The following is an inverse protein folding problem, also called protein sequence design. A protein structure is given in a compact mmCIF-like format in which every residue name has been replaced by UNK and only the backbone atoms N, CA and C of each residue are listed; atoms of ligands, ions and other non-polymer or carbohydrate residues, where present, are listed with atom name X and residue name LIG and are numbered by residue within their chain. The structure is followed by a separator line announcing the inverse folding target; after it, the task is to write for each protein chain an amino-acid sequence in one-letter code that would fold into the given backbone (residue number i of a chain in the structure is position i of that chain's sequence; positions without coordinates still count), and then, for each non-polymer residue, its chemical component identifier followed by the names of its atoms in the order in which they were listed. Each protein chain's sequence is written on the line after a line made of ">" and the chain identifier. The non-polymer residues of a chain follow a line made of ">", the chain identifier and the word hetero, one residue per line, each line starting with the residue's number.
data_IF_690493917064
#
_entry.id   IF_690493917064
#
_cell.length_a   1.000
_cell.length_b   1.000
_cell.length_c   1.000
_cell.angle_alpha   90.00
_cell.angle_beta   90.00
_cell.angle_gamma   90.00
#
_symmetry.space_group_name_H-M   'P 1'
#
loop_
_entity.id
_entity.type
_entity.pdbx_description
1 polymer ?
#
# COMPACT_ATOMS: atom_id res chain seq x y z
N UNK A 1 11.73 26.34 -17.45
CA UNK A 1 12.90 25.40 -16.10
C UNK A 1 11.19 24.77 -15.68
N UNK A 2 10.54 23.60 -16.06
CA UNK A 2 9.25 23.65 -15.60
C UNK A 2 9.08 22.31 -14.74
N UNK A 3 8.88 22.58 -13.18
CA UNK A 3 8.31 22.00 -12.39
C UNK A 3 7.17 21.90 -12.26
N UNK A 4 6.56 20.64 -12.95
CA UNK A 4 5.71 20.03 -13.44
C UNK A 4 5.73 18.85 -12.35
N UNK A 5 4.74 19.15 -11.41
CA UNK A 5 4.68 18.06 -10.45
C UNK A 5 3.37 17.53 -10.90
N UNK A 6 4.37 16.27 -11.46
CA UNK A 6 3.06 15.24 -12.32
C UNK A 6 2.14 14.98 -11.10
N UNK A 7 1.27 15.38 -11.49
CA UNK A 7 -0.04 15.27 -10.40
C UNK A 7 -0.49 13.55 -10.87
N UNK A 8 -0.30 13.01 -9.99
CA UNK A 8 0.17 11.28 -9.92
C UNK A 8 -1.84 10.88 -9.80
N UNK A 9 -2.15 11.11 -11.36
CA UNK A 9 -3.35 10.30 -11.42
C UNK A 9 -4.26 9.50 -11.02
N UNK A 10 -4.85 10.22 -9.70
CA UNK A 10 -5.35 9.12 -8.67
C UNK A 10 -6.97 8.56 -9.84
N UNK A 11 -6.23 7.45 -10.16
CA UNK A 11 -6.89 6.97 -10.83
C UNK A 11 -8.01 5.98 -9.60
N UNK A 12 -9.31 6.85 -9.26
CA UNK A 12 -10.34 6.53 -8.77
C UNK A 12 -10.77 5.27 -9.42
N UNK A 13 -10.47 3.82 -9.35
CA UNK A 13 -11.24 2.83 -9.78
C UNK A 13 -11.55 2.42 -8.47
N UNK A 14 -12.98 2.60 -8.12
CA UNK A 14 -13.87 1.76 -7.29
C UNK A 14 -13.95 0.27 -7.85
N UNK A 15 -13.52 -0.66 -6.78
CA UNK A 15 -13.80 -2.06 -6.65
C UNK A 15 -12.30 -2.46 -7.40
N UNK A 16 -11.07 -2.82 -6.64
CA UNK A 16 -9.75 -2.97 -6.64
C UNK A 16 -9.69 -4.49 -5.95
N UNK A 17 -9.85 -5.33 -6.37
CA UNK A 17 -9.71 -6.64 -5.92
C UNK A 17 -8.35 -7.01 -5.22
N UNK A 18 -8.08 -6.98 -4.23
CA UNK A 18 -6.80 -6.73 -3.18
C UNK A 18 -6.25 -5.08 -2.54
N UNK A 19 -7.58 -4.46 -1.88
CA UNK A 19 -7.51 -3.87 -1.17
C UNK A 19 -8.42 -4.13 0.02
N UNK A 20 -7.67 -3.68 1.45
CA UNK A 20 -7.80 -4.10 2.79
C UNK A 20 -7.83 -2.85 3.73
N UNK A 21 -9.16 -2.96 4.45
CA UNK A 21 -8.98 -1.74 5.71
C UNK A 21 -8.61 -2.85 6.95
N UNK A 22 -8.04 -1.80 7.92
CA UNK A 22 -8.22 -2.58 9.72
C UNK A 22 -7.64 -1.41 10.38
N UNK A 23 -7.71 -1.63 11.60
CA UNK A 23 -7.66 -0.87 12.44
C UNK A 23 -6.52 -1.10 13.63
N UNK A 24 -5.39 -0.43 13.89
CA UNK A 24 -3.91 -0.25 14.57
C UNK A 24 -4.53 -0.53 16.15
N UNK A 25 -3.61 -1.25 17.16
CA UNK A 25 -4.13 -0.78 18.46
C UNK A 25 -3.99 0.61 18.76
N UNK A 26 -3.81 1.87 18.16
CA UNK A 26 -4.07 2.83 18.04
C UNK A 26 -5.24 3.54 18.04
N UNK A 27 -5.73 2.54 17.26
CA UNK A 27 -7.25 3.24 16.91
C UNK A 27 -6.72 3.55 15.23
N UNK A 28 -5.62 3.74 14.84
CA UNK A 28 -5.36 3.99 13.39
C UNK A 28 -6.00 3.65 12.44
N UNK A 29 -6.96 3.69 11.36
CA UNK A 29 -7.67 3.32 10.06
C UNK A 29 -5.90 3.47 9.54
N UNK A 30 -5.87 2.21 8.79
CA UNK A 30 -5.25 2.11 7.37
C UNK A 30 -6.23 1.31 6.48
N UNK A 31 -5.61 1.61 5.19
CA UNK A 31 -6.01 0.71 3.87
C UNK A 31 -4.62 0.05 3.41
N UNK A 32 -4.55 -0.40 2.54
CA UNK A 32 -3.69 -1.87 2.48
C UNK A 32 -4.02 -1.99 1.28
N UNK A 33 -3.37 -1.72 -0.06
CA UNK A 33 -3.54 -2.40 -1.03
C UNK A 33 -2.56 -2.92 -2.32
N UNK A 34 -2.24 -4.00 -3.17
CA UNK A 34 -1.37 -4.39 -3.88
C UNK A 34 -1.30 -3.06 -4.96
N UNK A 35 -0.15 -2.74 -5.33
CA UNK A 35 0.34 -1.42 -6.73
C UNK A 35 1.15 -2.68 -7.41
N UNK A 36 1.49 -2.21 -8.69
CA UNK A 36 2.29 -3.01 -9.26
C UNK A 36 3.44 -1.69 -8.87
N UNK A 37 4.81 -1.97 -9.70
CA UNK A 37 5.25 -1.09 -9.45
C UNK A 37 5.32 -0.20 -10.76
N UNK A 38 6.19 1.28 -10.68
CA UNK A 38 5.61 2.03 -11.47
C UNK A 38 6.19 1.57 -12.99
N UNK A 39 5.60 1.81 -14.17
CA UNK A 39 6.39 1.41 -15.64
C UNK A 39 8.14 2.33 -15.94
N UNK A 40 8.20 3.02 -15.01
CA UNK A 40 9.60 3.29 -15.28
C UNK A 40 10.15 2.56 -14.27
N UNK A 41 10.16 1.75 -13.23
CA UNK A 41 10.54 0.97 -12.59
C UNK A 41 11.43 -0.48 -13.55
N UNK A 42 12.82 -0.34 -13.55
CA UNK A 42 13.20 -1.63 -14.69
C UNK A 42 13.37 -2.94 -13.67
N UNK A 43 12.50 -2.93 -12.80
CA UNK A 43 12.59 -4.08 -11.82
C UNK A 43 10.63 -4.24 -12.09
N UNK A 44 10.32 -5.93 -12.43
CA UNK A 44 8.87 -6.39 -12.33
C UNK A 44 8.65 -6.47 -11.01
N UNK A 45 7.65 -6.30 -10.32
CA UNK A 45 7.19 -6.67 -9.10
C UNK A 45 5.66 -6.11 -8.53
N UNK A 46 5.24 -6.16 -7.59
CA UNK A 46 4.29 -5.49 -6.73
C UNK A 46 5.04 -5.13 -5.57
N UNK A 47 4.20 -4.28 -5.27
CA UNK A 47 3.81 -3.23 -3.24
C UNK A 47 2.67 -3.55 -3.20
N UNK A 48 3.11 -3.88 -1.52
CA UNK A 48 1.63 -3.88 -0.64
C UNK A 48 1.90 -2.28 0.23
N UNK A 49 0.95 -1.40 -0.50
CA UNK A 49 0.79 0.22 0.31
C UNK A 49 0.26 -0.15 1.47
N UNK A 50 0.21 0.41 2.60
CA UNK A 50 -0.62 0.66 4.22
C UNK A 50 -0.23 2.49 3.86
N UNK A 51 -1.52 2.38 3.84
CA UNK A 51 -1.78 3.96 3.91
C UNK A 51 -2.76 4.58 4.63
N UNK A 52 -2.49 5.37 6.21
CA UNK A 52 -3.40 5.65 6.85
C UNK A 52 -3.61 7.65 6.50
N UNK A 53 -4.31 8.12 7.55
CA UNK A 53 -4.38 9.68 7.02
C UNK A 53 -3.26 10.52 7.45
N UNK A 54 -2.09 9.68 8.29
CA UNK A 54 -1.00 10.51 8.79
C UNK A 54 0.50 9.89 8.12
N UNK A 55 0.43 8.89 7.63
CA UNK A 55 1.71 8.23 6.74
C UNK A 55 1.72 7.15 5.94
N UNK A 56 2.07 6.56 5.22
CA UNK A 56 2.25 6.02 4.22
C UNK A 56 3.53 5.47 3.83
N UNK A 57 3.67 3.52 3.96
CA UNK A 57 4.12 2.73 4.03
C UNK A 57 4.36 1.50 2.66
N UNK A 58 5.51 1.54 2.26
CA UNK A 58 5.46 0.43 0.98
C UNK A 58 6.63 -0.40 1.75
N UNK A 59 5.38 -1.96 1.48
CA UNK A 59 6.28 -2.91 1.72
C UNK A 59 6.51 -3.85 0.25
N UNK A 60 7.73 -3.96 0.20
CA UNK A 60 8.16 -5.14 -1.06
C UNK A 60 8.03 -6.64 -0.85
N UNK A 61 8.09 -7.15 0.78
CA UNK A 61 8.60 -8.62 0.75
C UNK A 61 7.46 -8.71 1.46
N UNK A 62 6.75 -9.50 0.92
CA UNK A 62 5.00 -9.78 1.73
C UNK A 62 4.40 -10.93 1.27
N UNK A 63 3.67 -12.01 2.14
CA UNK A 63 3.34 -12.98 1.83
C UNK A 63 1.96 -13.04 0.27
N UNK A 64 1.36 -13.60 -0.47
CA UNK A 64 0.76 -13.57 -1.60
C UNK A 64 -0.55 -13.57 -1.03
N UNK A 65 -0.62 -14.53 0.19
CA UNK A 65 -1.98 -14.48 0.79
C UNK A 65 -2.08 -13.50 2.25
N UNK A 66 -1.37 -12.58 1.88
CA UNK A 66 -1.23 -11.19 3.08
C UNK A 66 -2.84 -10.55 3.43
N UNK A 67 -3.77 -10.86 2.48
CA UNK A 67 -5.09 -10.79 2.57
C UNK A 67 -5.81 -11.33 3.95
N UNK A 68 -5.08 -12.38 4.20
CA UNK A 68 -5.78 -13.20 5.10
C UNK A 68 -5.31 -13.18 6.61
N UNK A 69 -3.99 -12.33 6.95
CA UNK A 69 -3.62 -12.14 8.15
C UNK A 69 -4.58 -11.32 8.87
N UNK A 70 -4.29 -11.68 10.20
CA UNK A 70 -4.75 -10.96 10.80
C UNK A 70 -4.42 -9.45 11.44
N UNK A 71 -4.98 -8.41 11.64
CA UNK A 71 -4.95 -7.50 11.76
C UNK A 71 -3.20 -6.81 12.54
N UNK A 72 -2.84 -7.92 13.36
CA UNK A 72 -1.75 -7.61 14.08
C UNK A 72 -0.56 -7.90 13.28
N UNK A 73 -1.22 -9.06 12.19
CA UNK A 73 0.15 -9.61 11.69
C UNK A 73 0.27 -8.05 10.69
N UNK A 74 -0.69 -7.68 10.14
CA UNK A 74 -0.78 -6.41 9.07
C UNK A 74 -0.03 -5.55 9.41
N UNK A 75 -0.15 -5.02 10.96
CA UNK A 75 0.76 -3.79 11.24
C UNK A 75 1.94 -4.43 11.21
N UNK A 76 2.68 -5.75 11.93
CA UNK A 76 3.81 -5.67 11.79
C UNK A 76 4.49 -6.04 10.74
N UNK A 77 3.53 -6.23 9.73
CA UNK A 77 4.64 -6.27 8.12
C UNK A 77 4.60 -5.46 7.66
N UNK A 78 3.79 -3.68 8.02
CA UNK A 78 3.65 -2.64 7.89
C UNK A 78 5.41 -2.00 7.85
N UNK A 79 5.90 -2.79 8.95
CA UNK A 79 7.07 -2.08 9.31
C UNK A 79 8.82 -2.59 8.83
N UNK A 80 8.56 -4.00 8.24
CA UNK A 80 9.81 -4.77 7.43
C UNK A 80 9.64 -3.72 5.45
N UNK A 81 10.36 -2.47 6.56
CA UNK A 81 10.84 -1.56 5.03
C UNK A 81 12.09 -2.59 4.24
#
# INVERSE_FOLDING_TARGET
>A
MTGSRELAEVQRSDEQPGTRRFIDDLGQVWLVSEQPFSEYDRRSGRSLIFSSELVVRRVRDYPSDWFKLSDAELVALSWRA
#
